data_IF_516211192505
#
_entry.id   IF_516211192505
#
_cell.length_a   1.000
_cell.length_b   1.000
_cell.length_c   1.000
_cell.angle_alpha   90.00
_cell.angle_beta   90.00
_cell.angle_gamma   90.00
#
_symmetry.space_group_name_H-M   'P 1'
#
loop_
_entity.id
_entity.type
_entity.pdbx_description
1 polymer ?
#
# COMPACT_ATOMS: atom_id res chain seq x y z
N UNK A 1 -14.81 6.49 21.72
CA UNK A 1 -14.26 5.10 21.09
C UNK A 1 -12.92 6.40 22.11
N UNK A 2 -12.19 5.82 22.77
CA UNK A 2 -11.00 6.19 23.50
C UNK A 2 -10.04 6.52 22.52
N UNK A 3 -9.04 7.58 22.21
CA UNK A 3 -8.07 7.79 21.69
C UNK A 3 -6.85 7.74 22.59
N UNK A 4 -6.97 6.09 23.94
CA UNK A 4 -6.22 6.42 24.99
C UNK A 4 -4.14 6.16 24.33
N UNK A 5 -4.21 5.84 22.89
CA UNK A 5 -2.98 5.37 22.56
C UNK A 5 -2.26 6.47 22.00
N UNK A 6 -2.54 7.91 21.62
CA UNK A 6 -1.91 8.89 21.18
C UNK A 6 -1.51 9.90 22.54
N UNK A 7 -0.51 10.74 22.61
CA UNK A 7 0.20 11.44 23.63
C UNK A 7 -0.66 12.12 22.98
N UNK A 8 -0.87 13.47 23.74
CA UNK A 8 -1.72 14.95 23.27
C UNK A 8 -0.83 15.53 24.12
N UNK A 9 -0.72 16.70 22.96
CA UNK A 9 0.37 17.93 23.79
C UNK A 9 -0.51 19.60 23.08
N UNK A 10 -0.47 20.17 23.59
CA UNK A 10 -1.16 21.61 23.87
C UNK A 10 0.39 23.11 23.45
N UNK A 11 -0.24 23.53 22.52
CA UNK A 11 1.07 24.47 22.11
C UNK A 11 0.16 26.27 21.38
N UNK A 12 0.05 27.02 22.49
CA UNK A 12 -0.71 28.32 22.40
C UNK A 12 -2.05 27.71 21.80
N UNK A 13 -2.42 27.65 20.41
CA UNK A 13 -3.31 27.36 19.67
C UNK A 13 -3.98 26.39 18.88
N UNK A 14 -2.56 25.33 19.03
CA UNK A 14 -2.65 24.14 18.67
C UNK A 14 -2.79 23.01 19.49
N UNK A 15 -3.69 22.08 19.36
CA UNK A 15 -3.67 20.93 20.26
C UNK A 15 -3.30 19.45 18.57
N UNK A 16 -1.96 18.73 19.44
CA UNK A 16 -1.25 17.75 18.79
C UNK A 16 -1.66 16.35 19.25
N UNK A 17 -2.05 15.51 18.32
CA UNK A 17 -1.89 14.03 19.00
C UNK A 17 -1.33 12.88 18.24
N UNK A 18 -0.18 12.74 18.97
CA UNK A 18 0.49 11.81 18.46
C UNK A 18 0.72 10.55 19.12
N UNK A 19 1.00 9.50 17.76
CA UNK A 19 1.04 8.21 17.60
C UNK A 19 2.01 7.51 16.41
N UNK A 20 2.66 6.26 16.71
CA UNK A 20 2.92 5.82 16.10
C UNK A 20 3.09 5.49 14.42
N UNK A 21 2.07 5.73 14.12
CA UNK A 21 1.24 5.66 12.85
C UNK A 21 0.44 6.60 12.31
N UNK A 22 -0.03 7.84 13.00
CA UNK A 22 -0.20 8.90 12.81
C UNK A 22 -0.17 10.43 13.48
N UNK A 23 0.20 11.35 12.94
CA UNK A 23 -0.27 12.67 13.30
C UNK A 23 -1.69 13.31 13.99
N UNK A 24 -2.29 13.50 14.87
CA UNK A 24 -3.28 14.71 14.60
C UNK A 24 -3.40 15.97 15.02
N UNK A 25 -3.01 16.77 14.01
CA UNK A 25 -3.52 18.53 14.36
C UNK A 25 -4.95 19.02 14.55
N UNK A 26 -5.06 19.44 15.68
CA UNK A 26 -6.35 20.74 15.52
C UNK A 26 -6.20 21.67 16.28
N UNK A 27 -5.98 22.79 15.30
CA UNK A 27 -5.21 24.13 15.19
C UNK A 27 -6.79 25.44 15.37
N UNK A 28 -6.61 26.03 16.16
CA UNK A 28 -7.54 27.55 16.24
C UNK A 28 -7.31 28.56 16.25
N UNK A 29 -8.23 29.33 14.97
CA UNK A 29 -6.99 30.32 13.98
C UNK A 29 -8.46 31.52 14.62
N UNK A 30 -7.65 32.34 13.83
CA UNK A 30 -8.34 33.88 14.03
C UNK A 30 -10.14 33.17 13.45
N UNK A 31 -10.76 34.32 13.87
CA UNK A 31 -12.23 34.63 13.14
C UNK A 31 -12.88 33.22 13.37
N UNK A 32 -12.92 32.41 14.62
CA UNK A 32 -13.24 31.13 15.21
C UNK A 32 -13.20 30.11 14.06
N UNK A 33 -11.93 30.45 13.50
CA UNK A 33 -11.80 29.27 12.35
C UNK A 33 -10.88 27.87 12.89
N UNK A 34 -11.50 27.08 13.21
CA UNK A 34 -10.95 25.48 13.47
C UNK A 34 -10.26 25.06 12.14
N UNK A 35 -9.11 23.81 12.23
CA UNK A 35 -8.84 23.27 11.20
C UNK A 35 -8.36 21.90 12.14
N UNK A 36 -8.27 20.45 11.18
CA UNK A 36 -8.33 19.69 11.90
C UNK A 36 -7.44 18.82 10.35
N UNK A 37 -6.42 18.25 11.05
CA UNK A 37 -5.27 17.20 9.88
C UNK A 37 -5.03 16.00 10.66
N UNK A 38 -5.39 14.46 10.30
CA UNK A 38 -4.72 13.62 10.30
C UNK A 38 -3.49 12.89 8.76
N UNK A 39 -2.50 13.27 9.43
CA UNK A 39 -1.21 12.93 8.40
C UNK A 39 -0.95 11.67 8.82
N UNK A 40 -1.02 10.45 7.82
CA UNK A 40 -0.02 9.51 8.13
C UNK A 40 1.33 9.37 8.11
N UNK A 41 1.67 8.88 8.91
CA UNK A 41 3.48 8.83 9.30
C UNK A 41 3.99 7.95 8.03
N UNK A 42 3.11 6.61 7.71
CA UNK A 42 4.06 5.89 6.53
C UNK A 42 4.22 6.72 5.53
N UNK A 43 3.56 7.43 4.81
CA UNK A 43 3.41 8.34 3.72
C UNK A 43 3.40 9.65 3.65
N UNK A 44 3.32 10.43 4.71
CA UNK A 44 2.95 12.14 5.14
C UNK A 44 2.17 12.63 4.23
N UNK A 45 1.01 11.36 3.80
CA UNK A 45 -0.25 11.78 3.31
C UNK A 45 -1.13 12.19 4.23
N UNK A 46 -1.82 13.24 4.06
CA UNK A 46 -2.85 14.25 4.81
C UNK A 46 -4.17 12.79 4.46
N UNK A 47 -5.28 11.96 5.31
CA UNK A 47 -5.99 11.14 5.39
C UNK A 47 -6.69 11.86 6.02
N UNK A 48 -7.12 13.15 6.72
CA UNK A 48 -8.17 13.58 6.72
C UNK A 48 -7.89 15.72 7.14
N UNK A 49 -8.87 15.94 6.15
CA UNK A 49 -8.47 17.22 6.44
C UNK A 49 -9.74 18.10 6.26
N UNK A 50 -10.00 19.31 7.05
CA UNK A 50 -11.23 20.07 7.35
C UNK A 50 -11.28 21.12 7.77
N UNK A 51 -11.40 22.49 7.52
CA UNK A 51 -11.49 23.57 7.95
C UNK A 51 -12.97 24.61 8.10
N UNK A 52 -13.47 24.66 9.22
CA UNK A 52 -14.92 25.18 9.44
C UNK A 52 -14.71 26.37 10.16
N UNK A 53 -15.85 27.23 10.19
CA UNK A 53 -15.50 28.24 11.31
C UNK A 53 -16.83 27.99 12.38
N UNK A 54 -16.16 27.62 13.76
CA UNK A 54 -17.32 27.18 14.73
C UNK A 54 -18.10 28.18 14.70
N UNK A 55 -19.62 27.93 15.01
CA UNK A 55 -21.09 28.37 15.17
C UNK A 55 -21.57 27.82 16.40
N UNK A 56 -21.50 26.79 16.58
CA UNK A 56 -22.16 25.71 17.65
C UNK A 56 -21.72 24.24 17.71
N UNK A 57 -21.87 23.83 19.14
CA UNK A 57 -20.92 22.68 19.73
C UNK A 57 -21.24 21.37 18.99
N UNK A 58 -22.48 21.20 18.71
CA UNK A 58 -23.00 19.69 17.85
C UNK A 58 -22.39 20.06 16.57
N UNK A 59 -22.20 21.06 15.71
CA UNK A 59 -21.24 20.61 14.94
C UNK A 59 -19.83 20.32 14.76
N UNK A 60 -19.42 21.25 15.60
CA UNK A 60 -18.03 20.74 16.07
C UNK A 60 -17.59 19.55 16.39
N UNK A 61 -18.55 18.76 17.08
CA UNK A 61 -18.41 17.71 17.99
C UNK A 61 -18.72 16.72 17.16
N UNK A 62 -19.70 16.67 16.09
CA UNK A 62 -19.61 15.84 14.79
C UNK A 62 -18.47 15.53 14.07
N UNK A 63 -17.85 17.36 13.58
CA UNK A 63 -16.59 16.97 13.02
C UNK A 63 -15.24 16.52 14.00
N UNK A 64 -15.18 16.70 15.50
CA UNK A 64 -14.28 15.68 15.92
C UNK A 64 -14.65 14.43 16.04
N UNK A 65 -15.51 14.10 15.75
CA UNK A 65 -16.12 12.14 15.71
C UNK A 65 -15.15 11.95 14.54
N UNK A 66 -15.54 12.78 13.12
CA UNK A 66 -14.86 12.39 11.96
C UNK A 66 -13.84 12.02 12.05
N UNK A 67 -12.92 13.41 12.92
CA UNK A 67 -11.79 13.49 12.93
C UNK A 67 -10.98 12.81 13.85
N UNK A 68 -11.68 12.01 14.96
CA UNK A 68 -11.44 10.80 16.07
C UNK A 68 -11.22 9.02 14.65
N UNK A 69 -12.08 9.35 14.04
CA UNK A 69 -12.96 8.01 13.81
C UNK A 69 -11.08 8.26 12.28
N UNK A 70 -10.95 9.30 11.99
CA UNK A 70 -9.58 8.91 10.72
C UNK A 70 -8.50 8.71 11.52
N UNK A 71 -8.34 9.27 12.42
CA UNK A 71 -6.97 8.69 13.16
C UNK A 71 -7.30 7.16 13.65
N UNK A 72 -8.05 6.57 13.83
CA UNK A 72 -8.02 4.98 14.18
C UNK A 72 -8.11 4.43 12.90
N UNK A 73 -8.89 5.13 11.91
CA UNK A 73 -8.88 4.32 10.30
C UNK A 73 -7.01 4.41 10.30
N UNK A 74 -6.25 5.32 10.21
CA UNK A 74 -5.17 5.60 9.98
C UNK A 74 -4.40 4.49 10.04
N UNK A 75 -4.66 4.03 11.68
CA UNK A 75 -4.07 2.48 12.36
C UNK A 75 -4.35 1.66 11.26
N UNK A 76 -5.75 1.26 10.64
CA UNK A 76 -5.65 0.17 10.33
C UNK A 76 -5.17 0.01 8.85
N UNK A 77 -4.84 0.94 8.24
CA UNK A 77 -4.25 1.51 6.74
C UNK A 77 -2.50 1.34 7.42
N UNK A 78 -2.58 0.92 8.52
CA UNK A 78 -0.71 0.81 8.94
C UNK A 78 -0.31 -0.74 9.37
N UNK A 79 -1.64 -1.38 10.08
CA UNK A 79 -1.36 -3.00 10.02
C UNK A 79 -1.11 -3.66 8.86
N UNK A 80 0.25 -4.45 8.54
CA UNK A 80 0.45 -5.08 7.70
C UNK A 80 -0.43 -6.79 7.88
N UNK A 81 -1.20 -6.44 6.91
CA UNK A 81 -2.32 -7.50 6.57
C UNK A 81 -1.69 -8.84 5.65
N UNK A 82 -0.88 -9.71 6.51
CA UNK A 82 -0.85 -11.22 5.59
C UNK A 82 -1.46 -12.28 5.91
N UNK A 83 -1.48 -12.89 4.85
CA UNK A 83 -2.42 -13.96 4.74
C UNK A 83 -1.85 -15.55 4.38
N UNK A 84 -1.80 -16.40 5.07
CA UNK A 84 -1.10 -17.64 4.73
C UNK A 84 -2.27 -18.34 4.24
N UNK A 85 -1.45 -19.20 3.14
CA UNK A 85 -2.28 -20.20 2.20
C UNK A 85 -1.57 -21.50 1.62
N UNK A 86 -2.63 -22.34 2.23
CA UNK A 86 -2.03 -24.02 1.92
C UNK A 86 -3.72 -24.89 0.74
N UNK A 87 -3.32 -26.18 0.65
CA UNK A 87 -4.15 -26.35 0.11
C UNK A 87 -5.38 -26.80 0.78
N UNK A 88 -5.64 -27.26 2.15
CA UNK A 88 -6.56 -26.93 3.12
C UNK A 88 -7.26 -25.79 3.86
N UNK A 89 -6.11 -25.00 3.96
CA UNK A 89 -6.46 -24.17 5.01
C UNK A 89 -5.98 -24.45 6.90
N UNK A 90 -5.96 -25.69 6.86
CA UNK A 90 -6.26 -26.06 8.40
C UNK A 90 -4.53 -25.55 8.78
N UNK A 91 -3.61 -26.33 8.54
CA UNK A 91 -2.20 -26.28 8.77
C UNK A 91 -1.91 -24.47 9.27
N UNK A 92 -2.02 -23.75 8.15
CA UNK A 92 -2.08 -22.20 8.52
C UNK A 92 -2.91 -21.75 9.13
N UNK A 93 -3.45 -21.91 9.28
CA UNK A 93 -4.55 -21.24 10.52
C UNK A 93 -4.26 -21.56 11.77
N UNK A 94 -4.00 -23.16 12.50
CA UNK A 94 -2.42 -22.58 13.42
C UNK A 94 -1.56 -21.87 13.46
N UNK A 95 -0.57 -21.80 12.50
CA UNK A 95 0.59 -20.74 12.15
C UNK A 95 0.08 -19.37 12.18
N UNK A 96 -1.17 -19.16 11.56
CA UNK A 96 -1.68 -18.02 11.74
C UNK A 96 -2.26 -17.11 13.39
N UNK A 97 -2.54 -18.28 13.62
CA UNK A 97 -2.77 -18.02 15.61
C UNK A 97 -1.66 -17.64 16.50
N UNK A 98 -0.58 -18.08 15.66
CA UNK A 98 0.87 -18.60 16.31
C UNK A 98 1.40 -17.24 16.03
N UNK A 99 1.44 -16.80 14.84
CA UNK A 99 1.58 -15.62 14.34
C UNK A 99 1.01 -14.06 14.81
N UNK A 100 -0.08 -14.44 14.69
CA UNK A 100 -0.88 -13.36 15.99
C UNK A 100 -0.41 -13.15 17.15
N UNK A 101 -0.90 -14.37 17.81
CA UNK A 101 0.11 -14.07 19.52
C UNK A 101 0.98 -13.29 19.49
N UNK A 102 2.37 -13.83 18.53
CA UNK A 102 3.66 -13.68 18.43
C UNK A 102 4.03 -12.17 18.42
N UNK A 103 3.02 -11.57 17.44
CA UNK A 103 3.53 -10.10 16.96
C UNK A 103 2.27 -8.93 18.69
N UNK A 104 1.21 -9.60 18.18
CA UNK A 104 0.82 -9.20 19.59
C UNK A 104 1.80 -8.66 21.05
N UNK A 105 2.38 -10.02 21.20
CA UNK A 105 3.51 -9.83 22.42
C UNK A 105 4.74 -9.08 22.21
N UNK A 106 5.19 -8.63 21.14
CA UNK A 106 6.21 -8.11 20.81
C UNK A 106 5.85 -6.47 20.21
N UNK A 107 4.50 -6.17 20.16
CA UNK A 107 3.82 -4.91 19.59
C UNK A 107 4.00 -5.07 18.25
N UNK A 108 3.80 -5.70 17.62
CA UNK A 108 4.28 -5.62 15.68
C UNK A 108 2.90 -5.50 15.69
N UNK A 109 2.60 -4.65 14.26
CA UNK A 109 1.54 -4.27 13.61
C UNK A 109 1.23 -4.78 12.71
N UNK A 110 1.10 -5.96 12.92
CA UNK A 110 0.89 -7.23 11.56
C UNK A 110 -0.45 -8.33 11.90
N UNK A 111 -1.07 -8.28 11.02
CA UNK A 111 -2.50 -9.98 11.22
C UNK A 111 -2.22 -10.17 10.47
N UNK A 112 -2.52 -11.35 11.07
CA UNK A 112 -2.43 -12.79 10.07
C UNK A 112 -3.68 -13.60 10.07
N UNK A 113 -4.64 -14.10 8.55
CA UNK A 113 -4.99 -15.00 8.68
C UNK A 113 -4.83 -16.18 7.98
N UNK A 114 -5.57 -16.72 7.42
CA UNK A 114 -5.14 -18.25 6.69
C UNK A 114 -6.96 -18.61 6.08
N UNK A 115 -6.73 -19.17 5.06
CA UNK A 115 -7.08 -19.76 4.02
C UNK A 115 -6.87 -20.92 2.99
N UNK A 116 -7.15 -21.53 2.33
CA UNK A 116 -7.09 -22.52 1.38
C UNK A 116 -6.77 -21.49 0.15
N UNK A 117 -6.14 -22.27 -1.08
CA UNK A 117 -5.60 -21.33 -2.31
C UNK A 117 -6.64 -21.15 -2.99
N UNK A 118 -7.59 -21.86 -3.20
CA UNK A 118 -9.04 -21.58 -4.05
C UNK A 118 -9.59 -20.12 -3.93
N UNK A 119 -9.21 -20.21 -2.50
CA UNK A 119 -10.18 -18.86 -2.29
C UNK A 119 -9.15 -17.46 -2.38
N UNK A 120 -7.35 -17.44 -3.21
CA UNK A 120 -6.43 -16.47 -3.13
C UNK A 120 -7.58 -15.75 -4.00
N UNK A 121 -8.04 -15.74 -4.99
CA UNK A 121 -8.09 -15.26 -6.12
C UNK A 121 -9.26 -13.81 -5.82
N UNK A 122 -10.12 -14.34 -4.97
CA UNK A 122 -11.70 -13.62 -4.31
C UNK A 122 -11.12 -12.91 -3.49
N UNK A 123 -9.85 -13.57 -2.34
CA UNK A 123 -9.65 -12.29 -1.07
C UNK A 123 -8.46 -11.90 -1.15
N UNK A 124 -7.58 -12.00 -1.93
CA UNK A 124 -5.64 -12.34 -1.20
C UNK A 124 -5.63 -10.57 -2.02
N UNK A 125 -6.92 -9.69 -3.05
CA UNK A 125 -6.56 -7.93 -2.68
C UNK A 125 -6.76 -7.53 -1.58
N UNK A 126 -7.32 -7.91 -0.41
CA UNK A 126 -7.36 -7.67 0.83
C UNK A 126 -6.38 -7.80 1.37
N UNK A 127 -5.48 -8.24 1.33
CA UNK A 127 -4.00 -8.05 2.24
C UNK A 127 -2.72 -7.82 1.54
N UNK A 128 -1.69 -7.33 2.19
CA UNK A 128 -0.60 -6.44 1.74
C UNK A 128 0.28 -7.77 1.60
N UNK A 129 0.90 -9.01 1.98
CA UNK A 129 1.67 -10.37 1.72
C UNK A 129 0.98 -11.47 1.71
N UNK A 130 1.27 -12.15 1.05
CA UNK A 130 0.80 -13.68 0.79
C UNK A 130 2.08 -14.30 1.14
N UNK A 131 1.88 -15.10 2.04
CA UNK A 131 2.61 -16.54 2.49
C UNK A 131 2.18 -17.85 1.80
N UNK A 132 2.84 -18.49 1.14
CA UNK A 132 2.28 -19.65 0.60
C UNK A 132 3.12 -20.60 1.34
N UNK A 133 2.43 -21.49 1.75
CA UNK A 133 2.66 -23.04 2.68
C UNK A 133 3.72 -24.19 1.82
N UNK A 134 4.55 -24.63 2.26
CA UNK A 134 5.85 -25.34 1.35
C UNK A 134 5.36 -26.10 0.55
N UNK A 135 3.59 -26.69 1.02
CA UNK A 135 3.26 -28.05 -0.40
C UNK A 135 2.61 -27.48 -1.15
N UNK A 136 2.61 -25.64 -1.83
CA UNK A 136 1.79 -25.19 -2.36
C UNK A 136 3.08 -24.22 -3.00
N UNK A 137 4.27 -24.12 -2.85
CA UNK A 137 5.58 -23.31 -3.40
C UNK A 137 5.29 -23.37 -4.83
N UNK A 138 5.13 -24.40 -5.38
CA UNK A 138 4.83 -24.77 -7.04
C UNK A 138 3.83 -23.93 -7.38
N UNK A 139 2.84 -23.53 -7.49
CA UNK A 139 1.72 -22.17 -7.45
C UNK A 139 2.13 -20.92 -7.18
N UNK A 140 3.67 -20.64 -7.25
CA UNK A 140 4.17 -19.11 -6.96
C UNK A 140 3.32 -18.06 -8.10
N UNK A 141 4.60 -18.63 -9.41
CA UNK A 141 4.32 -18.04 -10.80
C UNK A 141 3.00 -17.56 -10.36
N UNK A 142 1.92 -18.49 -10.27
CA UNK A 142 0.04 -18.58 -10.57
C UNK A 142 -0.20 -17.52 -9.93
N UNK A 143 0.15 -17.43 -8.40
CA UNK A 143 -0.48 -16.55 -7.56
C UNK A 143 0.16 -15.33 -7.86
N UNK A 144 2.08 -15.19 -8.21
CA UNK A 144 2.48 -13.50 -8.52
C UNK A 144 1.50 -13.28 -10.13
N UNK A 145 1.07 -13.91 -11.17
CA UNK A 145 0.10 -13.58 -12.14
C UNK A 145 -1.16 -12.98 -11.49
N UNK A 146 -1.78 -13.25 -10.87
CA UNK A 146 -3.03 -13.45 -10.56
C UNK A 146 -3.23 -11.72 -9.77
N UNK A 147 -2.28 -11.83 -8.82
CA UNK A 147 -1.96 -11.20 -7.79
C UNK A 147 -0.37 -10.26 -7.77
N UNK A 148 -0.47 -9.57 -9.17
CA UNK A 148 0.49 -8.73 -9.76
C UNK A 148 1.09 -7.56 -8.92
N UNK A 149 -0.05 -6.67 -7.78
CA UNK A 149 0.65 -5.97 -7.09
C UNK A 149 0.65 -6.28 -5.44
N UNK A 150 0.97 -7.53 -5.23
CA UNK A 150 0.78 -8.38 -3.98
C UNK A 150 1.98 -8.80 -3.70
N UNK A 151 3.05 -8.53 -2.16
CA UNK A 151 4.43 -9.60 -2.20
C UNK A 151 3.81 -11.05 -1.44
N UNK A 152 4.18 -11.92 -2.95
CA UNK A 152 4.32 -13.47 -2.48
C UNK A 152 5.74 -13.79 -1.50
N UNK A 153 5.36 -14.89 -1.10
CA UNK A 153 6.86 -14.78 -0.06
C UNK A 153 6.33 -16.78 -0.11
N UNK A 154 7.26 -17.41 -0.28
CA UNK A 154 7.39 -18.85 0.02
C UNK A 154 8.13 -19.23 1.19
N UNK A 155 6.50 -20.10 2.49
CA UNK A 155 7.36 -20.20 3.75
C UNK A 155 8.63 -21.20 3.28
N UNK A 156 9.78 -20.71 3.68
CA UNK A 156 10.72 -21.99 4.09
C UNK A 156 10.30 -23.10 5.16
N UNK A 157 10.52 -24.51 4.37
CA UNK A 157 10.09 -25.99 4.75
C UNK A 157 10.44 -25.88 6.76
N UNK A 158 11.25 -25.19 6.32
CA UNK A 158 12.16 -25.37 7.84
C UNK A 158 11.52 -24.56 9.23
N UNK A 159 10.59 -23.49 8.87
CA UNK A 159 9.88 -22.24 9.92
C UNK A 159 8.90 -22.91 9.85
N UNK A 160 8.14 -23.34 8.65
CA UNK A 160 6.69 -24.25 8.63
C UNK A 160 6.58 -25.55 9.54
N UNK A 161 7.39 -26.22 9.22
CA UNK A 161 7.27 -27.70 10.01
C UNK A 161 7.61 -27.38 11.93
N UNK A 162 8.31 -26.07 11.94
CA UNK A 162 8.64 -25.78 13.58
C UNK A 162 7.86 -24.58 14.11
N UNK A 163 6.54 -23.83 13.23
CA UNK A 163 5.87 -22.75 13.29
C UNK A 163 6.55 -21.34 14.13
N UNK A 164 8.49 -21.55 13.34
CA UNK A 164 8.98 -20.66 14.33
C UNK A 164 8.47 -19.07 13.99
N UNK A 165 7.69 -18.70 14.87
CA UNK A 165 7.41 -17.49 14.80
C UNK A 165 8.67 -16.26 14.86
N UNK A 166 9.38 -16.57 15.38
CA UNK A 166 10.49 -15.53 15.07
C UNK A 166 11.45 -15.38 13.29
N UNK A 167 11.75 -16.92 13.29
CA UNK A 167 12.39 -16.39 11.75
C UNK A 167 10.79 -16.23 10.57
N UNK A 168 9.76 -16.67 10.97
CA UNK A 168 8.83 -15.65 10.29
C UNK A 168 8.97 -13.99 10.05
N UNK A 169 8.71 -14.15 11.20
CA UNK A 169 8.37 -12.41 11.05
C UNK A 169 9.94 -11.70 10.54
N UNK A 170 11.48 -12.08 11.11
CA UNK A 170 12.16 -11.84 10.17
C UNK A 170 12.57 -12.34 8.42
N UNK A 171 12.18 -13.40 8.15
CA UNK A 171 11.72 -13.70 6.65
C UNK A 171 10.64 -12.80 5.72
N UNK A 172 9.46 -12.21 6.61
CA UNK A 172 8.36 -11.33 6.16
C UNK A 172 9.06 -9.58 5.78
N UNK A 173 10.15 -9.62 7.04
CA UNK A 173 10.81 -8.22 6.80
C UNK A 173 11.70 -7.92 5.91
N UNK A 174 12.75 -9.01 5.99
CA UNK A 174 13.57 -9.26 4.78
C UNK A 174 13.00 -9.07 3.51
N UNK A 175 11.85 -9.67 3.26
CA UNK A 175 11.13 -9.52 1.80
C UNK A 175 10.52 -8.75 1.72
N UNK A 176 9.94 -8.03 2.63
CA UNK A 176 9.21 -6.48 2.37
C UNK A 176 10.35 -5.08 1.87
N UNK A 177 11.42 -5.29 2.90
CA UNK A 177 12.78 -4.75 2.51
C UNK A 177 13.38 -4.55 0.65
N UNK A 178 13.31 -5.95 0.59
CA UNK A 178 13.64 -5.85 -0.91
C UNK A 178 12.79 -5.72 -1.60
N UNK A 179 11.43 -6.04 -1.62
CA UNK A 179 10.15 -5.36 -2.11
C UNK A 179 9.94 -3.94 -2.31
N UNK A 180 10.37 -3.19 -1.09
CA UNK A 180 10.26 -1.94 -1.42
C UNK A 180 11.37 -1.20 -1.63
N UNK A 181 12.51 -1.74 -2.00
CA UNK A 181 13.78 -1.18 -2.76
C UNK A 181 13.15 -1.21 -4.62
N UNK A 182 12.99 -2.28 -5.10
CA UNK A 182 12.89 -2.76 -6.29
C UNK A 182 11.40 -1.42 -6.56
N UNK A 183 10.28 -0.91 -5.67
CA UNK A 183 9.12 -0.08 -6.15
C UNK A 183 9.90 1.33 -5.89
N UNK A 184 10.81 1.18 -5.18
CA UNK A 184 11.70 3.09 -5.19
C UNK A 184 12.52 2.87 -6.12
N UNK A 185 12.61 2.30 -7.02
CA UNK A 185 13.87 2.40 -7.88
C UNK A 185 13.75 3.38 -9.33
N UNK A 186 14.04 4.42 -9.28
CA UNK A 186 13.67 5.46 -10.58
C UNK A 186 13.48 4.86 -11.52
N UNK A 187 12.54 5.15 -12.40
CA UNK A 187 12.52 4.79 -13.87
C UNK A 187 13.22 5.79 -14.42
N UNK A 188 14.25 5.52 -15.39
CA UNK A 188 14.81 6.48 -16.10
C UNK A 188 13.44 6.78 -17.01
N UNK A 189 13.70 7.75 -17.29
CA UNK A 189 13.04 8.76 -18.51
C UNK A 189 13.08 10.20 -19.27
N UNK A 190 13.26 10.03 -20.16
CA UNK A 190 12.27 8.96 -21.54
C UNK A 190 12.78 7.85 -21.53
N UNK A 191 11.83 6.94 -21.84
CA UNK A 191 12.15 6.53 -22.92
C UNK A 191 11.52 5.96 -24.03
N UNK A 192 12.97 5.77 -25.13
CA UNK A 192 12.60 5.69 -26.46
C UNK A 192 12.94 3.89 -26.88
N UNK A 193 11.90 3.15 -27.55
CA UNK A 193 11.72 2.30 -28.39
C UNK A 193 11.42 2.16 -29.96
N UNK A 194 12.69 1.95 -30.53
CA UNK A 194 12.69 1.98 -32.19
C UNK A 194 11.84 0.61 -32.45
N UNK A 195 10.94 0.49 -33.01
CA UNK A 195 9.92 -0.83 -33.38
C UNK A 195 10.40 -0.86 -35.14
N UNK A 196 11.11 -1.96 -35.48
CA UNK A 196 11.48 -2.39 -37.24
C UNK A 196 11.52 -1.39 -38.01
N UNK A 197 12.36 -0.22 -37.24
CA UNK A 197 13.00 1.18 -38.43
C UNK A 197 11.27 1.60 -38.70
N UNK A 198 10.02 1.16 -38.34
CA UNK A 198 8.52 2.17 -38.76
C UNK A 198 8.14 3.03 -37.78
N UNK A 199 8.23 2.60 -36.49
CA UNK A 199 7.31 3.21 -35.49
C UNK A 199 8.81 3.02 -34.54
N UNK A 200 8.49 4.73 -33.38
CA UNK A 200 9.08 4.64 -32.57
C UNK A 200 8.23 5.08 -31.62
N UNK A 201 8.30 4.40 -30.36
CA UNK A 201 7.64 4.34 -28.95
C UNK A 201 8.11 5.76 -28.25
N UNK A 202 7.71 6.69 -27.94
CA UNK A 202 8.44 7.51 -26.54
C UNK A 202 7.51 7.51 -25.13
N UNK A 203 7.81 7.09 -24.65
CA UNK A 203 7.62 7.09 -23.00
C UNK A 203 8.07 8.33 -22.45
N UNK A 204 7.53 9.71 -22.45
CA UNK A 204 8.13 10.95 -21.96
C UNK A 204 8.17 11.47 -20.47
N UNK A 205 7.16 10.63 -19.63
CA UNK A 205 7.41 10.46 -18.26
C UNK A 205 5.76 9.89 -17.43
N UNK A 206 5.79 10.76 -16.44
CA UNK A 206 4.15 10.27 -15.35
C UNK A 206 4.02 11.60 -14.88
N UNK A 207 2.74 11.81 -14.38
CA UNK A 207 2.28 13.08 -13.80
C UNK A 207 2.12 12.40 -12.20
N UNK A 208 2.12 12.25 -11.29
CA UNK A 208 1.67 11.95 -10.13
C UNK A 208 0.38 13.30 -9.74
N UNK A 209 -0.49 12.77 -9.45
CA UNK A 209 -1.48 13.80 -8.51
C UNK A 209 -2.42 13.08 -7.56
N UNK A 210 -1.85 13.59 -5.96
CA UNK A 210 -2.90 12.66 -5.38
C UNK A 210 -2.73 11.08 -5.59
N UNK A 211 -3.78 10.33 -5.79
CA UNK A 211 -3.73 8.54 -5.99
C UNK A 211 -3.59 8.26 -7.14
N UNK A 212 -3.43 9.26 -8.19
CA UNK A 212 -3.74 9.24 -9.81
C UNK A 212 -2.65 9.77 -10.62
N UNK A 213 -2.35 8.50 -11.16
CA UNK A 213 -0.73 8.65 -12.19
C UNK A 213 -1.14 8.41 -13.65
N UNK A 214 -0.62 9.15 -14.39
CA UNK A 214 -0.70 9.52 -15.64
C UNK A 214 0.89 9.01 -16.40
N UNK A 215 0.58 7.68 -17.62
CA UNK A 215 1.81 7.54 -18.43
C UNK A 215 1.80 8.85 -19.31
N UNK A 216 2.54 9.50 -20.16
CA UNK A 216 2.52 10.29 -20.99
C UNK A 216 3.24 9.38 -22.14
N UNK A 217 2.62 9.37 -23.01
CA UNK A 217 3.93 8.63 -24.70
C UNK A 217 2.87 8.87 -25.69
N UNK A 218 3.86 8.73 -26.44
CA UNK A 218 3.84 9.13 -28.00
C UNK A 218 4.62 7.69 -29.05
N UNK A 219 3.32 7.88 -30.23
CA UNK A 219 4.06 7.09 -30.91
C UNK A 219 4.18 7.58 -32.41
N UNK A 220 5.24 7.42 -33.00
CA UNK A 220 5.37 8.46 -34.37
C UNK A 220 5.95 7.18 -35.15
N UNK A 221 5.58 7.43 -37.05
CA UNK A 221 5.74 6.98 -37.71
C UNK A 221 6.89 6.90 -38.51
N UNK A 222 7.94 6.39 -39.28
CA UNK A 222 9.21 6.37 -39.63
C UNK A 222 9.68 7.61 -40.20
N UNK A 223 8.31 8.66 -40.56
CA UNK A 223 8.66 10.13 -40.87
C UNK A 223 8.60 10.55 -39.57
N UNK A 224 8.58 10.50 -38.53
CA UNK A 224 8.21 11.29 -37.27
C UNK A 224 7.07 12.11 -37.29
N UNK A 225 6.26 11.06 -37.81
CA UNK A 225 5.12 11.88 -37.57
C UNK A 225 4.38 11.31 -36.47
N UNK A 226 3.82 12.15 -35.51
CA UNK A 226 2.61 11.77 -34.45
C UNK A 226 1.54 10.72 -34.96
N UNK A 227 1.89 9.31 -34.57
CA UNK A 227 0.51 8.96 -34.63
C UNK A 227 -0.44 8.79 -33.55
N UNK A 228 -0.03 8.76 -32.20
CA UNK A 228 -1.10 8.94 -31.39
C UNK A 228 -0.17 9.46 -30.15
N UNK A 229 -0.68 10.28 -29.19
CA UNK A 229 -0.54 11.18 -27.90
C UNK A 229 -1.24 10.59 -26.85
N UNK A 230 -1.40 9.72 -26.07
CA UNK A 230 -1.82 9.73 -24.95
C UNK A 230 -1.32 9.39 -23.77
N UNK A 231 -2.40 9.55 -22.61
CA UNK A 231 -2.44 9.39 -21.17
C UNK A 231 -3.46 8.61 -20.77
N UNK A 232 -2.34 7.62 -19.88
CA UNK A 232 -3.54 6.44 -19.27
C UNK A 232 -3.63 6.68 -17.88
N UNK A 233 -4.80 6.97 -17.50
CA UNK A 233 -5.11 7.22 -16.23
C UNK A 233 -5.35 6.32 -15.41
N UNK A 234 -4.12 6.21 -14.13
CA UNK A 234 -4.85 5.21 -13.36
C UNK A 234 -4.07 5.07 -11.74
N UNK A 235 -4.81 4.44 -11.12
CA UNK A 235 -4.55 4.63 -9.72
C UNK A 235 -3.18 3.59 -9.35
N UNK A 236 -1.84 3.68 -9.77
CA UNK A 236 -0.97 2.96 -10.18
C UNK A 236 0.04 3.30 -8.88
N UNK A 237 0.69 2.14 -8.72
CA UNK A 237 2.16 2.62 -7.89
C UNK A 237 3.22 2.12 -8.81
N UNK A 238 4.51 2.49 -8.93
CA UNK A 238 5.45 2.59 -9.26
C UNK A 238 5.62 1.17 -10.07
N UNK A 239 5.84 0.08 -9.34
CA UNK A 239 5.94 -1.34 -10.56
C UNK A 239 4.58 -1.39 -11.24
N UNK A 240 3.50 -1.22 -10.77
CA UNK A 240 2.35 -0.80 -12.16
C UNK A 240 2.60 -0.27 -13.43
N UNK A 241 3.65 1.32 -13.03
CA UNK A 241 3.56 2.27 -14.25
C UNK A 241 4.86 1.27 -15.05
N UNK A 242 5.54 0.30 -14.44
CA UNK A 242 6.71 -0.60 -15.34
C UNK A 242 6.10 -1.46 -16.00
N UNK A 243 4.98 -2.62 -15.27
CA UNK A 243 4.26 -2.94 -16.63
C UNK A 243 3.62 -2.52 -17.70
N UNK A 244 3.31 -1.46 -17.31
CA UNK A 244 2.02 -0.64 -18.52
C UNK A 244 3.63 -0.33 -19.27
N UNK A 245 4.33 0.61 -19.07
CA UNK A 245 5.13 1.28 -19.77
C UNK A 245 6.06 0.07 -20.41
N UNK A 246 5.80 -1.21 -19.99
CA UNK A 246 6.65 -2.73 -20.96
C UNK A 246 5.25 -3.11 -21.70
N UNK A 247 3.96 -2.76 -21.07
CA UNK A 247 3.35 -2.97 -22.21
C UNK A 247 2.87 -2.37 -23.24
N UNK A 248 3.44 -1.11 -22.79
CA UNK A 248 3.09 -0.13 -24.29
C UNK A 248 4.57 -0.26 -24.95
N UNK A 249 5.58 -0.34 -24.63
CA UNK A 249 6.60 -1.16 -25.33
C UNK A 249 6.58 -2.19 -26.42
N UNK A 250 5.48 -2.79 -25.93
CA UNK A 250 5.92 -4.40 -26.72
C UNK A 250 3.94 -4.23 -27.69
N UNK A 251 3.90 -3.42 -27.03
CA UNK A 251 2.67 -3.19 -28.31
C UNK A 251 2.34 -3.17 -29.97
N UNK A 252 3.38 -3.18 -30.15
CA UNK A 252 3.76 -2.89 -31.52
C UNK A 252 5.33 -3.94 -32.02
N UNK A 253 5.65 -5.18 -30.90
CA UNK A 253 6.32 -5.89 -31.55
C UNK A 253 5.55 -7.32 -31.92
#
# INVERSE_FOLDING_TARGET
KTIKEFTKSIDKNKLTFESSYATGIISFNAHHIIEMEVINKKDAKSEFYIHFQYNNNAHALALYQEFQDALIQTKKKHTLSVLLCCSGGLTTSYFAMLLNEGAQAISLDYHFDAMSFDHLYHKGNNYDVILLAPQISYKHKEAESALRHKLIIDIPASIFARYDVGAMFHHIASSLETYKKRDTSPIDLPIKKDIHNTTTILVLGYIRHMDKTRIVYRIYDHNQILLTNEVIKSHLRLEDMRDIITMILTLYD
#
